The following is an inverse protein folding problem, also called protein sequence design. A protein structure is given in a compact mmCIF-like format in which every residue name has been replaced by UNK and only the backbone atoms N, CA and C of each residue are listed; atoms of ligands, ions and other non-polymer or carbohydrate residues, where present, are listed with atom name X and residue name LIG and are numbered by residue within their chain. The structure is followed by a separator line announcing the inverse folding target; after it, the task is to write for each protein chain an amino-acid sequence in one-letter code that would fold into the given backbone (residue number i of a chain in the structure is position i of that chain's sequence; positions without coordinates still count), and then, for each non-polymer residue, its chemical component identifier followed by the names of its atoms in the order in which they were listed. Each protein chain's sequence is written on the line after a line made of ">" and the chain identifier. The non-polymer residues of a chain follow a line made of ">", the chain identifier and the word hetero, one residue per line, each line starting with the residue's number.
data_IF_272709952476
#
_entry.id   IF_272709952476
#
_cell.length_a   1.000
_cell.length_b   1.000
_cell.length_c   1.000
_cell.angle_alpha   90.00
_cell.angle_beta   90.00
_cell.angle_gamma   90.00
#
_symmetry.space_group_name_H-M   'P 1'
#
loop_
_entity.id
_entity.type
_entity.pdbx_description
1 polymer ?
#
# COMPACT_ATOMS: atom_id res chain seq x y z
N UNK A 1 3.53 2.24 -4.22
CA UNK A 1 2.65 1.09 -3.78
C UNK A 1 3.16 0.66 -2.42
N UNK A 2 2.27 -0.16 -1.59
CA UNK A 2 2.51 -0.99 -0.60
C UNK A 2 1.84 -2.56 -0.93
N UNK A 3 2.57 -3.05 -0.37
CA UNK A 3 1.94 -4.56 -0.49
C UNK A 3 2.16 -5.40 0.88
N UNK A 4 0.63 -6.45 1.52
CA UNK A 4 0.64 -6.33 2.64
C UNK A 4 -0.32 -7.75 2.72
N UNK A 5 -1.13 -8.21 3.66
CA UNK A 5 -1.91 -9.23 3.73
C UNK A 5 -3.26 -8.90 4.41
N UNK A 6 -4.59 -9.54 3.83
CA UNK A 6 -5.32 -9.28 4.65
C UNK A 6 -5.87 -10.20 5.52
N UNK A 7 -6.33 -9.90 6.69
CA UNK A 7 -6.15 -10.73 8.27
C UNK A 7 -7.83 -11.11 8.62
N UNK A 8 -7.77 -12.14 9.30
CA UNK A 8 -9.00 -12.17 9.62
C UNK A 8 -9.20 -11.74 11.49
N UNK A 9 -8.80 -10.92 11.73
CA UNK A 9 -8.68 -10.09 13.08
C UNK A 9 -10.05 -9.42 13.20
N UNK A 10 -11.20 -9.77 13.95
CA UNK A 10 -12.08 -9.19 14.31
C UNK A 10 -11.98 -7.93 14.78
N UNK A 11 -13.01 -7.11 14.21
CA UNK A 11 -13.48 -5.49 14.97
C UNK A 11 -14.89 -5.22 15.62
N UNK A 12 -15.04 -4.92 16.61
CA UNK A 12 -16.32 -4.37 17.05
C UNK A 12 -16.41 -2.71 16.48
N UNK A 13 -17.07 -2.98 15.18
CA UNK A 13 -16.98 -2.10 14.90
C UNK A 13 -18.76 -1.85 13.62
N UNK A 14 -19.42 -0.56 13.20
CA UNK A 14 -20.18 -0.87 12.20
C UNK A 14 -20.39 -0.80 11.05
N UNK A 15 -20.81 -1.45 10.02
CA UNK A 15 -20.61 -1.87 8.86
C UNK A 15 -19.69 -3.10 7.95
N UNK A 16 -19.35 -2.73 6.88
CA UNK A 16 -18.21 -3.63 6.27
C UNK A 16 -16.77 -3.25 6.91
N UNK A 17 -16.11 -4.11 7.01
CA UNK A 17 -14.83 -3.94 7.51
C UNK A 17 -13.67 -4.69 6.98
N UNK A 18 -12.67 -4.57 6.74
CA UNK A 18 -11.60 -5.58 6.28
C UNK A 18 -10.23 -5.66 7.16
N UNK A 19 -9.52 -5.94 7.41
CA UNK A 19 -8.55 -5.97 8.23
C UNK A 19 -6.83 -5.94 7.33
N UNK A 20 -6.04 -5.16 7.77
CA UNK A 20 -4.81 -5.27 6.74
C UNK A 20 -3.34 -5.53 7.32
N UNK A 21 -2.91 -6.17 7.56
CA UNK A 21 -0.92 -5.78 7.99
C UNK A 21 0.01 -5.32 6.78
N UNK A 22 0.40 -4.11 6.74
CA UNK A 22 1.32 -4.09 5.80
C UNK A 22 2.50 -3.50 6.81
N UNK A 23 3.79 -4.18 6.03
CA UNK A 23 5.46 -4.34 7.05
C UNK A 23 5.73 -3.09 6.77
N UNK A 24 5.61 -2.29 7.98
CA UNK A 24 6.28 -0.79 8.27
C UNK A 24 4.92 0.13 7.88
N UNK A 25 3.94 -0.27 7.89
CA UNK A 25 2.72 1.02 8.01
C UNK A 25 3.31 2.44 8.20
N UNK A 26 3.76 2.35 9.67
CA UNK A 26 4.08 3.81 10.42
C UNK A 26 4.83 4.65 9.54
N UNK A 27 5.66 3.78 8.90
CA UNK A 27 6.30 4.55 8.10
C UNK A 27 6.02 5.12 6.53
N UNK A 28 5.19 4.21 6.08
CA UNK A 28 4.49 4.53 4.71
C UNK A 28 3.48 5.55 5.18
N UNK A 29 2.39 6.02 6.04
CA UNK A 29 2.23 6.85 6.19
C UNK A 29 2.51 8.18 6.70
N UNK A 30 3.77 7.70 7.46
CA UNK A 30 4.61 9.10 7.88
C UNK A 30 4.80 9.46 6.14
N UNK A 31 5.21 8.64 4.83
CA UNK A 31 6.10 9.21 3.43
C UNK A 31 4.17 9.93 2.68
N UNK A 32 3.22 9.21 3.13
CA UNK A 32 2.42 9.50 2.46
C UNK A 32 1.87 11.08 2.58
N UNK A 33 1.92 11.00 4.10
CA UNK A 33 1.46 12.56 4.97
C UNK A 33 2.63 13.66 4.98
N UNK A 34 4.05 13.55 4.89
CA UNK A 34 4.77 14.39 4.25
C UNK A 34 5.18 14.66 2.72
N UNK A 35 4.28 13.87 2.09
CA UNK A 35 4.17 14.10 0.55
C UNK A 35 2.84 14.62 -0.15
N UNK A 36 2.09 14.57 0.83
CA UNK A 36 0.94 15.47 0.45
C UNK A 36 -0.21 14.77 -0.42
N UNK A 37 0.45 13.23 -0.43
CA UNK A 37 -0.90 12.02 -1.25
C UNK A 37 -2.26 11.87 -0.23
N UNK A 38 -2.75 11.81 -0.85
CA UNK A 38 -4.47 11.35 -1.04
C UNK A 38 -4.47 10.68 -0.24
N UNK A 39 -5.96 10.58 0.67
CA UNK A 39 -6.34 9.52 1.88
C UNK A 39 -7.08 8.18 1.31
N UNK A 40 -7.07 8.36 0.05
CA UNK A 40 -7.84 7.36 -0.64
C UNK A 40 -7.05 6.05 -1.47
N UNK A 41 -7.62 5.12 -1.24
CA UNK A 41 -6.50 4.29 -1.75
C UNK A 41 -7.18 2.92 -2.44
N UNK A 42 -6.49 2.43 -3.80
CA UNK A 42 -7.02 1.12 -4.14
C UNK A 42 -6.37 0.00 -3.60
N UNK A 43 -7.05 -1.02 -3.41
CA UNK A 43 -6.82 -2.53 -2.98
C UNK A 43 -7.19 -3.01 -4.40
N UNK A 44 -6.39 -4.10 -4.40
CA UNK A 44 -6.57 -5.47 -5.14
C UNK A 44 -6.15 -6.66 -3.90
N UNK A 45 -6.83 -7.92 -4.15
CA UNK A 45 -6.68 -9.33 -3.84
C UNK A 45 -5.68 -9.98 -4.92
N UNK A 46 -3.85 -9.33 -4.12
CA UNK A 46 -3.04 -9.59 -4.97
C UNK A 46 -1.52 -8.94 -5.02
N UNK A 47 -0.32 -9.48 -5.40
CA UNK A 47 1.29 -8.89 -5.06
C UNK A 47 1.64 -8.48 -6.47
N UNK A 48 1.02 -6.94 -6.94
CA UNK A 48 0.68 -6.92 -8.00
C UNK A 48 1.71 -5.34 -8.94
N UNK A 49 2.42 -5.22 -7.34
CA UNK A 49 3.30 -4.06 -7.39
C UNK A 49 4.53 -3.95 -8.68
N UNK A 50 5.24 -5.05 -8.48
CA UNK A 50 6.08 -4.65 -9.69
C UNK A 50 5.61 -4.59 -10.87
N UNK A 51 4.08 -5.39 -11.37
CA UNK A 51 4.21 -5.29 -12.86
C UNK A 51 3.07 -3.55 -12.57
N UNK A 52 2.98 -3.42 -11.82
CA UNK A 52 2.26 -1.48 -11.40
C UNK A 52 3.30 -1.17 -12.07
N UNK A 53 4.16 -1.19 -11.14
CA UNK A 53 5.59 -0.22 -11.23
C UNK A 53 6.44 0.33 -12.91
N UNK A 54 6.05 -1.38 -12.89
CA UNK A 54 6.92 -1.20 -14.51
C UNK A 54 5.91 -0.90 -15.58
N UNK A 55 4.30 -0.79 -15.70
CA UNK A 55 3.05 -0.67 -16.34
C UNK A 55 3.39 0.87 -16.25
N UNK A 56 3.07 1.60 -15.23
CA UNK A 56 3.27 2.95 -15.30
C UNK A 56 4.17 3.94 -14.99
N UNK A 57 5.63 3.42 -14.59
CA UNK A 57 7.09 3.67 -15.27
C UNK A 57 6.83 4.07 -16.25
N UNK A 58 6.69 2.85 -17.25
CA UNK A 58 7.31 2.60 -18.28
C UNK A 58 6.80 3.11 -19.47
N UNK A 59 4.91 3.06 -19.20
CA UNK A 59 3.96 3.51 -20.35
C UNK A 59 3.44 4.85 -20.26
N UNK A 60 3.47 5.50 -18.70
CA UNK A 60 2.97 6.50 -18.29
C UNK A 60 4.29 7.89 -17.95
N UNK A 61 5.24 7.02 -17.89
CA UNK A 61 6.46 8.22 -17.59
C UNK A 61 6.02 8.70 -16.34
N UNK A 62 5.41 8.07 -15.08
CA UNK A 62 5.24 8.45 -14.28
C UNK A 62 6.54 8.09 -13.21
N UNK A 63 6.45 8.74 -11.80
CA UNK A 63 7.41 8.59 -10.52
C UNK A 63 6.90 7.76 -9.93
N UNK A 64 7.17 6.25 -9.63
CA UNK A 64 6.47 5.22 -8.88
C UNK A 64 6.97 5.35 -7.20
N UNK A 65 6.52 5.63 -6.01
CA UNK A 65 7.21 4.96 -4.93
C UNK A 65 6.77 3.83 -4.87
N UNK A 66 7.76 2.52 -4.75
CA UNK A 66 7.81 1.50 -4.08
C UNK A 66 7.92 1.42 -2.48
N UNK A 67 7.08 1.43 -1.60
CA UNK A 67 7.40 1.07 -0.08
C UNK A 67 8.21 0.15 0.31
N UNK A 68 9.42 0.01 0.39
CA UNK A 68 10.10 -1.15 0.95
C UNK A 68 10.38 -1.21 2.81
N UNK A 69 9.69 -1.66 3.44
CA UNK A 69 9.75 -1.68 4.63
C UNK A 69 11.38 -1.79 5.08
N UNK A 70 11.31 -1.54 6.70
CA UNK A 70 12.77 -2.00 7.17
C UNK A 70 12.63 -3.39 7.34
N UNK A 71 14.00 -3.84 7.20
CA UNK A 71 14.27 -5.52 7.19
C UNK A 71 13.89 -5.85 6.15
N UNK A 72 13.81 -5.58 4.69
CA UNK A 72 13.26 -6.05 3.84
C UNK A 72 14.77 -6.25 2.89
N UNK A 73 16.17 -6.50 2.37
CA UNK A 73 16.75 -6.68 1.56
C UNK A 73 16.68 -7.26 0.13
#
# INVERSE_FOLDING_TARGET
>A
MAEGEFTEDELETFGGYGVMRIKGLRSLLRYIADEGFEHHVAVVHGHIAEVLEEAIGKYLDWGVHRHNPPGTT
#
